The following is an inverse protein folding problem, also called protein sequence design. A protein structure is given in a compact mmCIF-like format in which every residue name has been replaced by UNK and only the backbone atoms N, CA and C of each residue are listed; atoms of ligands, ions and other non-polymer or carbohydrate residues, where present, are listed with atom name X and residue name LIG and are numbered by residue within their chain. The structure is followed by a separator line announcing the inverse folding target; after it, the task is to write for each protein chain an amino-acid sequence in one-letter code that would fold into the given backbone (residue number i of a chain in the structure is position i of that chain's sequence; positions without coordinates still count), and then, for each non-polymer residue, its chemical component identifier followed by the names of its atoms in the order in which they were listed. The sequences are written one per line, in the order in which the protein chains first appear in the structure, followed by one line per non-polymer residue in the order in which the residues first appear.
data_IF_018606358843
#
_entry.id   IF_018606358843
#
_cell.length_a   1.000
_cell.length_b   1.000
_cell.length_c   1.000
_cell.angle_alpha   90.00
_cell.angle_beta   90.00
_cell.angle_gamma   90.00
#
_symmetry.space_group_name_H-M   'P 1'
#
loop_
_entity.id
_entity.type
_entity.pdbx_description
1 polymer ?
#
# COMPACT_ATOMS: atom_id res chain seq x y z
N UNK A 1 6.23 3.39 -0.20
CA UNK A 1 5.28 2.45 0.50
C UNK A 1 6.12 1.30 0.58
N UNK A 2 5.87 -0.20 0.64
CA UNK A 2 6.21 -1.67 0.92
C UNK A 2 4.75 -2.31 0.88
N UNK A 3 5.04 -3.63 0.36
CA UNK A 3 3.74 -4.53 0.45
C UNK A 3 4.47 -5.77 0.74
N UNK A 4 3.97 -6.22 2.20
CA UNK A 4 4.38 -7.79 2.64
C UNK A 4 4.30 -9.01 1.41
N UNK A 5 5.27 -9.85 1.41
CA UNK A 5 5.16 -10.72 0.21
C UNK A 5 5.02 -12.26 0.62
N UNK A 6 4.19 -12.80 2.24
CA UNK A 6 4.09 -13.38 3.14
C UNK A 6 5.31 -14.48 2.48
N UNK A 7 6.69 -13.76 3.24
CA UNK A 7 7.63 -14.80 2.89
C UNK A 7 8.90 -14.31 3.73
N UNK A 8 9.17 -14.49 5.18
CA UNK A 8 9.94 -13.92 6.13
C UNK A 8 11.45 -13.38 5.80
N UNK A 9 11.90 -14.29 4.76
CA UNK A 9 12.98 -14.08 4.35
C UNK A 9 13.69 -12.90 3.54
N UNK A 10 12.14 -12.34 3.06
CA UNK A 10 12.34 -11.88 1.73
C UNK A 10 10.97 -10.64 1.63
N UNK A 11 10.23 -10.08 3.26
CA UNK A 11 9.47 -10.00 3.16
C UNK A 11 8.75 -8.79 2.76
N UNK A 12 9.13 -7.89 1.69
CA UNK A 12 8.99 -6.48 1.72
C UNK A 12 9.46 -6.22 0.32
N UNK A 13 8.23 -5.62 -0.79
CA UNK A 13 8.02 -5.50 -1.97
C UNK A 13 8.02 -4.01 -2.50
N UNK A 14 9.02 -3.03 -2.67
CA UNK A 14 8.40 -1.85 -2.66
C UNK A 14 7.56 -1.28 -3.85
N UNK A 15 6.77 -0.70 -3.79
CA UNK A 15 5.25 0.00 -4.42
C UNK A 15 6.00 0.91 -4.71
N UNK A 16 5.83 1.78 -6.38
CA UNK A 16 6.21 3.16 -6.88
C UNK A 16 5.63 4.10 -5.79
N UNK A 17 5.90 5.20 -5.53
CA UNK A 17 5.06 6.13 -4.45
C UNK A 17 5.58 6.60 -3.61
N UNK A 18 4.93 7.64 -3.03
CA UNK A 18 5.09 8.08 -1.46
C UNK A 18 4.23 8.55 -0.66
N UNK A 19 4.36 7.83 0.51
CA UNK A 19 2.99 8.52 1.52
C UNK A 19 3.59 8.56 2.53
N UNK A 20 2.96 9.72 3.33
CA UNK A 20 3.21 10.10 4.61
C UNK A 20 2.58 9.17 5.29
N UNK A 21 1.03 8.82 5.22
CA UNK A 21 0.54 7.60 5.79
C UNK A 21 -0.22 6.51 5.08
N UNK A 22 -0.33 5.30 5.55
CA UNK A 22 -1.00 4.34 4.81
C UNK A 22 -2.24 4.08 5.81
N UNK A 23 -3.39 3.49 5.56
CA UNK A 23 -4.55 3.10 6.03
C UNK A 23 -5.05 1.47 5.27
N UNK A 24 -5.02 0.64 6.08
CA UNK A 24 -5.20 -0.69 5.09
C UNK A 24 -6.69 -1.42 6.16
N UNK A 25 -7.96 -1.64 5.18
CA UNK A 25 -9.09 -1.97 6.40
C UNK A 25 -9.12 -3.67 6.16
N UNK A 26 -9.97 -4.23 6.58
CA UNK A 26 -9.69 -5.64 7.09
C UNK A 26 -10.32 -6.53 5.90
N UNK A 27 -10.99 -5.82 4.64
CA UNK A 27 -11.03 -6.69 3.22
C UNK A 27 -10.09 -6.55 2.47
N UNK A 28 -8.94 -5.89 2.94
CA UNK A 28 -7.90 -5.38 2.26
C UNK A 28 -8.01 -4.21 1.26
N UNK A 29 -8.94 -3.05 1.29
CA UNK A 29 -8.96 -2.47 0.65
C UNK A 29 -7.68 -1.22 1.22
N UNK A 30 -6.57 -0.61 0.55
CA UNK A 30 -6.19 0.48 0.62
C UNK A 30 -5.65 1.51 0.47
N UNK A 31 -6.04 2.81 1.28
CA UNK A 31 -5.57 4.01 0.92
C UNK A 31 -4.03 5.09 1.55
N UNK A 32 -4.22 5.87 0.85
CA UNK A 32 -2.68 6.31 1.01
C UNK A 32 -2.69 8.16 1.37
N UNK A 33 -1.88 8.63 1.79
CA UNK A 33 -2.35 10.35 1.87
C UNK A 33 -0.60 10.14 1.33
N UNK A 34 0.00 11.93 0.65
CA UNK A 34 1.23 12.01 0.15
C UNK A 34 1.29 13.49 1.15
N UNK A 35 2.20 13.85 0.99
CA UNK A 35 2.80 15.17 2.08
C UNK A 35 2.35 15.94 1.36
N UNK A 36 1.62 16.59 0.33
CA UNK A 36 0.85 17.53 -0.97
C UNK A 36 -0.95 17.44 -0.27
N UNK A 37 -0.97 16.31 0.66
CA UNK A 37 -2.75 16.23 0.87
C UNK A 37 -3.33 15.40 0.08
N UNK A 38 -2.45 14.66 -1.13
CA UNK A 38 -3.05 13.91 -1.99
C UNK A 38 -3.87 12.49 -1.16
N UNK A 39 -4.79 12.24 -2.23
CA UNK A 39 -5.88 11.11 -1.24
C UNK A 39 -5.36 9.89 -2.70
N UNK A 40 -5.07 8.75 -2.17
CA UNK A 40 -5.11 7.59 -3.59
C UNK A 40 -5.71 6.25 -2.74
N UNK A 41 -6.39 5.87 -3.72
CA UNK A 41 -6.80 4.29 -3.67
C UNK A 41 -5.60 3.70 -4.30
N UNK A 42 -5.21 2.36 -3.59
CA UNK A 42 -4.05 1.11 -4.44
C UNK A 42 -5.05 0.08 -4.54
N UNK A 43 -4.99 -0.13 -6.23
CA UNK A 43 -6.03 -0.85 -7.26
C UNK A 43 -4.93 -2.04 -7.63
N UNK A 44 -3.22 -2.45 -6.63
CA UNK A 44 -2.85 -3.06 -7.27
C UNK A 44 -3.29 -4.33 -6.53
N UNK A 45 -3.19 -5.89 -7.15
CA UNK A 45 -3.50 -7.23 -6.44
C UNK A 45 -5.27 -7.03 -5.62
N UNK A 46 -5.70 -6.31 -5.88
CA UNK A 46 -7.85 -6.73 -6.09
C UNK A 46 -8.15 -7.11 -7.10
N UNK A 47 -8.34 -8.30 -6.83
CA UNK A 47 -8.84 -9.18 -8.07
C UNK A 47 -10.34 -7.96 -8.36
N UNK A 48 -10.51 -8.01 -9.59
CA UNK A 48 -11.60 -7.06 -10.32
C UNK A 48 -12.76 -7.17 -9.93
#
# INVERSE_FOLDING_TARGET
MYRYTGHDTNPWIGIPGKAEDIGVAADGTVWHVNSAGGIYRYTGDQPS
#
